data_IF_991508089948
#
_entry.id   IF_991508089948
#
_cell.length_a   1.000
_cell.length_b   1.000
_cell.length_c   1.000
_cell.angle_alpha   90.00
_cell.angle_beta   90.00
_cell.angle_gamma   90.00
#
_symmetry.space_group_name_H-M   'P 1'
#
loop_
_entity.id
_entity.type
_entity.pdbx_description
1 polymer ?
#
# COMPACT_ATOMS: atom_id res chain seq x y z
N UNK A 1 91.41 10.10 31.63
CA UNK A 1 89.71 11.19 30.68
C UNK A 1 88.64 10.54 30.57
N UNK A 2 87.82 10.82 31.01
CA UNK A 2 86.57 9.67 30.97
C UNK A 2 85.75 10.84 30.48
N UNK A 3 84.83 10.28 29.24
CA UNK A 3 84.28 11.12 28.35
C UNK A 3 82.62 10.56 28.61
N UNK A 4 81.90 11.77 28.83
CA UNK A 4 80.25 11.25 29.32
C UNK A 4 79.87 10.74 28.04
N UNK A 5 78.71 9.89 27.93
CA UNK A 5 77.98 9.74 26.83
C UNK A 5 76.66 10.66 27.38
N UNK A 6 76.26 11.16 26.13
CA UNK A 6 75.09 11.92 26.70
C UNK A 6 73.66 10.74 25.65
N UNK A 7 73.09 10.37 26.60
CA UNK A 7 71.61 9.89 26.31
C UNK A 7 70.79 10.46 25.88
N UNK A 8 70.20 11.19 24.75
CA UNK A 8 69.33 11.46 24.24
C UNK A 8 67.92 11.24 24.39
N UNK A 9 67.22 11.79 25.34
CA UNK A 9 66.20 10.99 26.06
C UNK A 9 64.96 11.24 24.72
N UNK A 10 64.80 10.53 23.75
CA UNK A 10 63.15 10.43 22.73
C UNK A 10 62.09 11.22 23.65
N UNK A 11 61.59 11.83 23.23
CA UNK A 11 60.42 12.80 23.88
C UNK A 11 59.19 11.77 23.30
N UNK A 12 58.91 11.04 23.47
CA UNK A 12 57.96 9.90 22.86
C UNK A 12 56.26 10.04 23.30
N UNK A 13 56.45 10.94 24.73
CA UNK A 13 55.31 11.00 25.39
C UNK A 13 53.58 11.55 24.77
N UNK A 14 54.18 12.98 23.61
CA UNK A 14 53.25 13.26 23.52
C UNK A 14 52.39 12.17 22.22
N UNK A 15 53.33 11.31 21.76
CA UNK A 15 52.75 10.73 20.46
C UNK A 15 51.31 9.68 20.51
N UNK A 16 51.76 9.04 22.09
CA UNK A 16 50.25 8.20 22.06
C UNK A 16 48.78 8.81 22.37
N UNK A 17 49.34 10.29 23.11
CA UNK A 17 47.79 11.07 23.52
C UNK A 17 47.31 11.44 22.00
N UNK A 18 47.90 11.56 20.90
CA UNK A 18 47.80 12.19 19.73
C UNK A 18 46.57 11.04 18.81
N UNK A 19 47.45 9.58 18.91
CA UNK A 19 47.02 8.36 18.43
C UNK A 19 45.40 8.08 19.27
N UNK A 20 45.56 8.05 20.22
CA UNK A 20 44.13 7.84 21.14
C UNK A 20 43.40 8.45 20.41
N UNK A 21 43.07 10.23 20.44
CA UNK A 21 42.63 11.17 19.98
C UNK A 21 41.95 10.65 18.63
N UNK A 22 43.08 10.62 17.86
CA UNK A 22 43.01 10.13 16.69
C UNK A 22 41.64 8.64 16.56
N UNK A 23 42.28 7.83 17.04
CA UNK A 23 41.14 6.49 17.06
C UNK A 23 40.06 6.83 18.04
N UNK A 24 39.52 7.79 19.01
CA UNK A 24 38.09 8.04 19.80
C UNK A 24 37.51 8.64 18.77
N UNK A 25 37.80 9.82 17.72
CA UNK A 25 37.58 10.50 16.58
C UNK A 25 37.12 9.61 15.42
N UNK A 26 37.45 8.55 15.08
CA UNK A 26 37.67 7.61 14.37
C UNK A 26 36.27 6.87 14.71
N UNK A 27 36.26 6.45 15.98
CA UNK A 27 35.61 5.47 16.64
C UNK A 27 34.05 6.35 16.92
N UNK A 28 34.01 7.94 17.08
CA UNK A 28 33.33 8.44 16.96
C UNK A 28 32.21 8.96 16.17
N UNK A 29 33.03 8.93 14.66
CA UNK A 29 32.74 8.70 13.51
C UNK A 29 31.65 7.56 12.60
N UNK A 30 32.14 6.40 13.52
CA UNK A 30 31.72 5.22 13.10
C UNK A 30 30.68 5.02 14.26
N UNK A 31 30.99 5.23 15.27
CA UNK A 31 29.33 5.35 16.34
C UNK A 31 28.12 6.07 15.76
N UNK A 32 28.54 7.51 14.76
CA UNK A 32 27.72 8.68 14.46
C UNK A 32 26.97 7.81 12.86
N UNK A 33 27.59 7.51 12.19
CA UNK A 33 27.44 6.17 11.37
C UNK A 33 26.55 5.26 11.37
N UNK A 34 26.95 4.47 12.25
CA UNK A 34 25.91 3.38 12.42
C UNK A 34 25.07 4.26 13.43
N UNK A 35 24.89 4.53 13.78
CA UNK A 35 23.48 5.37 14.46
C UNK A 35 22.50 6.20 13.41
N UNK A 36 22.95 6.50 12.62
CA UNK A 36 22.02 7.19 11.58
C UNK A 36 22.13 6.15 10.48
N UNK A 37 22.47 5.11 10.36
CA UNK A 37 21.94 3.51 9.40
C UNK A 37 20.68 3.14 10.13
N UNK A 38 20.96 2.85 11.45
CA UNK A 38 20.18 2.47 12.05
C UNK A 38 18.80 3.16 12.45
N UNK A 39 18.40 4.65 12.60
CA UNK A 39 17.79 5.62 12.23
C UNK A 39 16.10 5.24 11.19
N UNK A 40 17.85 5.44 9.93
CA UNK A 40 17.08 5.01 8.61
C UNK A 40 16.36 3.99 8.82
N UNK A 41 17.09 2.93 8.49
CA UNK A 41 16.21 1.36 8.63
C UNK A 41 15.03 1.39 9.95
N UNK A 42 14.96 2.28 10.87
CA UNK A 42 13.68 2.31 11.38
C UNK A 42 12.69 3.17 10.98
N UNK A 43 13.15 4.17 10.40
CA UNK A 43 12.04 4.80 9.22
C UNK A 43 11.67 3.90 8.39
N UNK A 44 12.28 3.17 7.45
CA UNK A 44 12.03 2.53 6.29
C UNK A 44 11.17 1.61 6.90
N UNK A 45 11.88 0.54 8.09
CA UNK A 45 10.55 -0.30 8.77
C UNK A 45 9.45 0.04 8.84
N UNK A 46 9.35 1.31 9.38
CA UNK A 46 8.13 1.72 9.72
C UNK A 46 7.10 2.76 8.89
N UNK A 47 7.92 2.77 7.63
CA UNK A 47 6.69 3.21 6.37
C UNK A 47 6.28 1.76 5.93
N UNK A 48 7.29 0.81 5.99
CA UNK A 48 7.00 -0.60 4.86
C UNK A 48 5.54 -1.09 5.64
N UNK A 49 5.78 -1.29 7.24
CA UNK A 49 4.76 -1.55 7.66
C UNK A 49 3.44 -1.00 8.09
N UNK A 50 3.43 0.68 7.96
CA UNK A 50 2.13 1.43 7.34
C UNK A 50 1.49 1.17 6.22
N UNK A 51 2.51 0.94 4.99
CA UNK A 51 1.90 0.67 3.58
C UNK A 51 1.50 -0.92 3.26
N UNK A 52 2.03 -1.58 3.88
CA UNK A 52 1.66 -3.44 4.34
C UNK A 52 0.27 -3.11 5.28
N UNK A 53 -0.41 -2.38 6.18
CA UNK A 53 -1.39 -2.45 6.40
C UNK A 53 -2.20 -1.89 6.00
N UNK A 54 -1.75 -0.30 4.95
CA UNK A 54 -2.89 -0.14 4.03
C UNK A 54 -3.53 -0.88 3.15
N UNK A 55 -2.28 -1.54 2.51
CA UNK A 55 -2.96 -2.73 1.49
C UNK A 55 -3.20 -3.38 1.92
N UNK A 56 -3.30 -4.47 3.21
CA UNK A 56 -4.08 -5.39 3.70
C UNK A 56 -5.72 -4.87 3.81
N UNK A 57 -5.74 -3.62 4.43
CA UNK A 57 -7.48 -2.89 4.96
C UNK A 57 -7.99 -2.86 2.77
N UNK A 58 -6.99 -2.59 2.17
CA UNK A 58 -7.80 -2.09 0.78
C UNK A 58 -8.51 -3.54 -0.06
N UNK A 59 -7.15 -4.39 0.49
CA UNK A 59 -7.39 -6.24 -0.01
C UNK A 59 -8.37 -6.31 0.56
N UNK A 60 -9.28 -6.19 1.85
CA UNK A 60 -10.07 -6.60 2.62
C UNK A 60 -11.14 -6.09 2.22
N UNK A 61 -11.08 -4.72 1.76
CA UNK A 61 -12.65 -4.25 0.81
C UNK A 61 -12.48 -4.81 -0.09
N UNK A 62 -11.52 -5.04 -0.90
CA UNK A 62 -12.10 -5.34 -2.53
C UNK A 62 -12.66 -7.12 -1.83
N UNK A 63 -12.17 -8.04 -1.58
CA UNK A 63 -12.50 -9.31 -1.16
C UNK A 63 -13.72 -9.40 -0.69
N UNK A 64 -14.17 -7.92 0.43
CA UNK A 64 -15.61 -7.37 1.03
C UNK A 64 -16.44 -7.59 -0.48
N UNK A 65 -15.77 -6.55 -1.17
CA UNK A 65 -16.95 -6.73 -2.62
C UNK A 65 -17.50 -7.66 -3.38
N UNK A 66 -16.22 -8.35 -3.60
CA UNK A 66 -15.81 -9.75 -4.19
C UNK A 66 -16.80 -10.94 -3.76
N UNK A 67 -17.33 -10.83 -2.40
CA UNK A 67 -17.64 -11.16 -1.53
C UNK A 67 -19.39 -10.86 -1.94
N UNK A 68 -20.28 -9.92 -1.53
CA UNK A 68 -20.80 -9.17 -2.20
C UNK A 68 -21.43 -9.42 -3.60
N UNK A 69 -20.48 -9.59 -4.43
CA UNK A 69 -20.72 -9.69 -5.96
C UNK A 69 -21.36 -11.22 -6.47
N UNK A 70 -20.69 -12.33 -5.43
CA UNK A 70 -21.07 -13.38 -5.30
C UNK A 70 -22.32 -14.08 -4.78
N UNK A 71 -22.20 -13.37 -3.72
CA UNK A 71 -23.90 -13.64 -2.82
C UNK A 71 -24.99 -13.01 -3.72
N UNK A 72 -24.80 -12.27 -4.64
CA UNK A 72 -25.48 -11.53 -5.47
C UNK A 72 -26.40 -12.71 -6.33
N UNK A 73 -27.37 -13.28 -6.30
CA UNK A 73 -27.94 -14.16 -6.80
C UNK A 73 -29.34 -13.92 -8.06
N UNK A 74 -29.30 -12.35 -8.10
CA UNK A 74 -30.20 -11.94 -8.87
C UNK A 74 -29.63 -11.52 -10.09
N UNK A 75 -29.66 -12.05 -11.61
CA UNK A 75 -29.31 -12.01 -12.56
C UNK A 75 -29.52 -10.35 -13.15
N UNK A 76 -30.95 -9.62 -12.93
CA UNK A 76 -31.05 -8.29 -13.51
C UNK A 76 -30.49 -7.85 -12.53
N UNK A 77 -30.06 -7.68 -11.04
CA UNK A 77 -28.94 -6.45 -10.63
C UNK A 77 -27.44 -6.28 -11.09
N UNK A 78 -27.16 -7.68 -11.51
CA UNK A 78 -26.02 -7.61 -11.74
C UNK A 78 -25.37 -7.03 -13.18
N UNK A 79 -26.69 -7.40 -14.15
CA UNK A 79 -26.82 -6.83 -15.26
C UNK A 79 -27.20 -5.37 -15.57
N UNK A 80 -28.41 -4.87 -14.79
CA UNK A 80 -28.38 -3.58 -14.58
C UNK A 80 -27.73 -2.34 -13.70
N UNK A 81 -26.64 -3.29 -13.16
CA UNK A 81 -25.62 -2.43 -11.82
C UNK A 81 -26.49 -1.24 -10.94
N UNK A 82 -27.50 -2.34 -10.58
CA UNK A 82 -28.12 -1.62 -9.78
C UNK A 82 -27.78 -1.02 -8.30
N UNK A 83 -26.83 -1.56 -7.49
CA UNK A 83 -26.18 -1.13 -6.20
C UNK A 83 -25.09 -0.28 -6.47
N UNK A 84 -25.12 0.69 -5.86
CA UNK A 84 -24.33 2.12 -6.09
C UNK A 84 -22.79 1.74 -6.10
N UNK A 85 -22.37 0.20 -5.75
CA UNK A 85 -20.98 -0.24 -5.57
C UNK A 85 -20.83 -1.18 -7.17
N UNK A 86 -21.29 -1.04 -8.27
CA UNK A 86 -21.42 -1.70 -9.46
C UNK A 86 -21.70 -1.02 -10.34
N UNK A 87 -20.68 -0.05 -10.81
CA UNK A 87 -20.80 0.73 -12.41
C UNK A 87 -20.40 -0.19 -13.26
N UNK A 88 -20.60 0.50 -14.73
CA UNK A 88 -19.90 0.30 -15.83
C UNK A 88 -18.78 0.84 -16.30
N UNK A 89 -17.85 0.01 -17.15
CA UNK A 89 -16.79 0.58 -17.21
C UNK A 89 -16.88 1.57 -18.43
N UNK A 90 -16.67 2.58 -18.17
CA UNK A 90 -16.53 3.59 -19.00
C UNK A 90 -15.22 4.61 -19.35
N UNK A 91 -14.65 5.18 -20.11
CA UNK A 91 -13.25 6.11 -20.21
C UNK A 91 -13.79 7.16 -18.85
N UNK A 92 -15.11 7.65 -18.75
CA UNK A 92 -15.25 8.12 -17.44
C UNK A 92 -15.06 8.10 -15.93
N UNK A 93 -15.16 6.77 -15.47
CA UNK A 93 -14.87 6.17 -14.32
C UNK A 93 -13.63 5.48 -14.33
N UNK A 94 -12.54 6.13 -14.04
CA UNK A 94 -11.14 4.98 -13.76
C UNK A 94 -11.26 5.00 -12.34
N UNK A 95 -11.52 4.32 -11.73
CA UNK A 95 -11.25 3.91 -10.43
C UNK A 95 -9.87 3.52 -9.88
N UNK A 96 -8.89 3.77 -10.57
CA UNK A 96 -7.16 4.11 -10.65
C UNK A 96 -7.36 5.00 -10.33
N UNK A 97 -8.00 6.20 -10.39
CA UNK A 97 -7.92 7.56 -9.87
C UNK A 97 -8.69 7.56 -8.75
N UNK A 98 -7.89 8.28 -7.72
CA UNK A 98 -8.27 9.06 -6.46
C UNK A 98 -9.74 9.54 -6.24
N UNK A 99 -9.38 10.54 -7.48
CA UNK A 99 -10.58 11.80 -7.91
C UNK A 99 -11.95 10.74 -8.43
N UNK A 100 -11.90 9.96 -8.56
CA UNK A 100 -13.00 8.81 -9.53
C UNK A 100 -13.73 8.37 -8.22
N UNK A 101 -13.45 7.92 -7.02
CA UNK A 101 -13.95 7.56 -6.12
C UNK A 101 -15.30 8.62 -5.57
N UNK A 102 -16.42 8.20 -5.46
CA UNK A 102 -17.19 8.77 -5.10
C UNK A 102 -18.29 8.46 -3.82
N UNK A 103 -18.43 8.94 -3.04
CA UNK A 103 -18.97 8.04 -1.71
C UNK A 103 -19.93 9.11 -1.00
N UNK A 104 -19.73 10.30 -1.44
CA UNK A 104 -20.79 11.69 -0.82
C UNK A 104 -21.74 11.27 -0.17
N UNK A 105 -22.66 10.54 -0.61
CA UNK A 105 -24.26 10.44 -0.77
C UNK A 105 -24.97 11.73 -1.10
N UNK A 106 -23.99 12.25 -2.27
CA UNK A 106 -25.00 13.61 -2.75
C UNK A 106 -25.25 13.44 -4.03
N UNK A 107 -25.97 13.96 -4.84
CA UNK A 107 -26.27 14.08 -6.17
C UNK A 107 -26.64 12.79 -6.90
N UNK A 108 -26.47 11.17 -6.20
CA UNK A 108 -27.39 10.27 -6.22
C UNK A 108 -26.09 9.19 -7.75
N UNK A 109 -24.79 9.86 -7.87
CA UNK A 109 -23.93 9.57 -8.62
C UNK A 109 -22.50 8.48 -7.75
N UNK A 110 -23.13 8.24 -6.31
CA UNK A 110 -21.88 7.29 -5.86
C UNK A 110 -21.66 6.38 -7.08
N UNK A 111 -20.38 5.30 -6.47
CA UNK A 111 -19.60 4.86 -7.31
C UNK A 111 -18.91 3.89 -6.31
N UNK A 112 -19.07 4.20 -4.87
CA UNK A 112 -18.08 3.63 -4.12
C UNK A 112 -19.13 3.39 -2.94
N UNK A 113 -18.47 2.18 -2.09
CA UNK A 113 -19.26 2.39 -0.35
C UNK A 113 -18.41 1.71 0.42
N UNK A 114 -18.42 2.30 1.70
CA UNK A 114 -17.55 1.92 2.46
C UNK A 114 -17.73 0.38 3.08
N UNK A 115 -16.29 -0.01 3.14
CA UNK A 115 -16.37 -1.72 3.82
C UNK A 115 -17.02 -1.45 5.46
N UNK A 116 -17.42 -2.75 5.82
CA UNK A 116 -17.83 -3.59 7.02
C UNK A 116 -16.95 -2.71 8.15
N UNK A 117 -17.64 -1.96 8.71
CA UNK A 117 -16.48 -1.88 10.16
C UNK A 117 -16.32 -2.92 10.97
N UNK A 118 -16.30 -3.97 10.74
CA UNK A 118 -15.78 -5.52 10.78
C UNK A 118 -14.26 -5.41 10.56
N UNK A 119 -14.34 -5.03 9.35
CA UNK A 119 -13.15 -4.98 8.47
C UNK A 119 -12.07 -3.71 8.62
N UNK A 120 -12.71 -2.90 8.82
CA UNK A 120 -12.28 -1.22 9.29
C UNK A 120 -12.79 -0.73 10.48
N UNK A 121 -11.96 -0.32 11.62
CA UNK A 121 -13.54 0.34 12.15
C UNK A 121 -13.23 1.56 11.91
N UNK A 122 -12.07 2.22 10.96
CA UNK A 122 -11.77 3.57 11.09
C UNK A 122 -12.46 4.27 9.95
N UNK A 123 -13.65 2.90 9.29
CA UNK A 123 -14.25 3.34 8.57
C UNK A 123 -13.24 4.06 7.10
N UNK A 124 -12.35 3.82 7.03
CA UNK A 124 -10.89 4.16 5.48
C UNK A 124 -11.46 3.39 4.81
N UNK A 125 -11.77 2.03 4.51
CA UNK A 125 -11.67 1.29 3.57
C UNK A 125 -12.90 1.76 2.69
N UNK A 126 -12.56 1.75 1.32
CA UNK A 126 -13.80 1.85 0.73
C UNK A 126 -13.33 0.35 -0.50
N UNK A 127 -14.58 0.15 -1.31
CA UNK A 127 -14.69 -0.29 -2.02
C UNK A 127 -15.43 -0.38 -3.57
N UNK A 128 -15.21 -0.41 -4.59
CA UNK A 128 -16.36 -0.32 -6.33
C UNK A 128 -15.73 -1.50 -7.19
N UNK A 129 -16.96 -1.86 -8.00
CA UNK A 129 -17.04 -2.91 -8.85
C UNK A 129 -17.08 -2.31 -10.02
N UNK A 130 -16.12 -2.95 -11.03
CA UNK A 130 -16.99 -2.29 -12.17
C UNK A 130 -17.07 -3.30 -13.30
N UNK A 131 -18.06 -3.72 -14.20
CA UNK A 131 -18.25 -3.97 -15.15
C UNK A 131 -17.65 -3.96 -16.83
N UNK A 132 -17.05 -4.73 -16.79
CA UNK A 132 -15.67 -4.87 -18.32
C UNK A 132 -16.98 -5.45 -18.68
N UNK A 133 -17.59 -5.96 -19.11
CA UNK A 133 -18.68 -6.28 -19.73
C UNK A 133 -18.35 -8.34 -20.09
N UNK A 134 -19.17 -8.30 -21.33
CA UNK A 134 -18.63 -10.05 -21.44
C UNK A 134 -17.57 -10.27 -21.88
N UNK A 135 -16.77 -11.56 -20.81
CA UNK A 135 -15.28 -12.06 -20.94
C UNK A 135 -14.95 -12.54 -22.66
N UNK A 136 -13.94 -12.03 -23.04
CA UNK A 136 -14.01 -12.50 -24.67
C UNK A 136 -13.71 -14.60 -24.70
N UNK A 137 -14.26 -14.88 -25.48
CA UNK A 137 -14.35 -16.29 -25.78
C UNK A 137 -16.00 -16.42 -25.07
N UNK A 138 -17.03 -16.11 -24.67
CA UNK A 138 -17.92 -16.30 -24.37
C UNK A 138 -19.08 -15.53 -25.63
N UNK A 139 -19.97 -17.16 -25.98
CA UNK A 139 -21.05 -17.33 -26.80
C UNK A 139 -21.86 -16.22 -26.62
N UNK A 140 -22.28 -15.33 -27.59
CA UNK A 140 -23.74 -13.99 -27.70
C UNK A 140 -24.94 -14.77 -28.21
N UNK A 141 -25.00 -15.86 -27.46
CA UNK A 141 -26.34 -16.85 -28.09
C UNK A 141 -27.09 -16.44 -26.96
N UNK A 142 -28.49 -16.48 -27.53
CA UNK A 142 -29.46 -15.84 -27.16
C UNK A 142 -30.66 -17.26 -25.92
N UNK A 143 -29.66 -17.26 -24.89
CA UNK A 143 -29.93 -19.04 -24.33
C UNK A 143 -29.08 -19.39 -23.09
N UNK A 144 -27.71 -19.15 -23.05
CA UNK A 144 -26.94 -19.62 -22.16
C UNK A 144 -26.06 -18.48 -21.83
N UNK A 145 -26.20 -19.02 -20.41
CA UNK A 145 -25.57 -18.17 -19.40
C UNK A 145 -24.09 -17.43 -19.48
N UNK A 146 -23.79 -16.23 -20.14
CA UNK A 146 -22.52 -15.45 -20.45
C UNK A 146 -21.76 -15.54 -19.19
N UNK A 147 -20.24 -15.47 -19.43
CA UNK A 147 -19.03 -15.23 -18.50
C UNK A 147 -19.29 -13.33 -18.51
N UNK A 148 -19.49 -12.93 -17.59
CA UNK A 148 -18.91 -11.44 -17.68
C UNK A 148 -18.05 -11.29 -16.75
N UNK A 149 -17.25 -10.22 -16.67
CA UNK A 149 -15.81 -10.10 -16.24
C UNK A 149 -15.89 -8.43 -15.16
N UNK A 150 -15.67 -8.53 -14.53
CA UNK A 150 -15.76 -7.43 -13.22
C UNK A 150 -14.54 -7.17 -12.74
N UNK A 151 -13.79 -5.90 -12.97
CA UNK A 151 -12.78 -5.51 -11.94
C UNK A 151 -13.17 -4.95 -10.41
N UNK A 152 -13.01 -5.96 -9.58
CA UNK A 152 -12.89 -4.97 -8.20
C UNK A 152 -12.19 -4.45 -7.83
N UNK A 153 -12.46 -3.22 -6.72
CA UNK A 153 -11.25 -2.08 -6.44
C UNK A 153 -11.80 -2.28 -4.96
N UNK A 154 -10.18 -2.19 -4.44
CA UNK A 154 -10.65 -1.70 -3.14
C UNK A 154 -9.65 -0.58 -2.59
N UNK A 155 -10.10 0.46 -1.93
CA UNK A 155 -9.16 1.65 -1.78
C UNK A 155 -9.45 1.86 0.22
N UNK A 156 -7.76 1.84 0.60
CA UNK A 156 -8.09 2.38 1.52
C UNK A 156 -7.53 3.93 1.56
N UNK A 157 -7.75 4.96 1.90
CA UNK A 157 -7.59 6.18 2.43
C UNK A 157 -7.32 6.46 3.65
N UNK A 158 -6.40 6.89 4.59
CA UNK A 158 -6.28 7.44 5.59
C UNK A 158 -5.50 8.24 5.59
N UNK A 159 -4.77 9.33 6.94
CA UNK A 159 -3.60 10.10 7.10
C UNK A 159 -2.34 9.58 6.86
N UNK A 160 -2.31 8.08 6.98
CA UNK A 160 -1.47 7.46 6.87
C UNK A 160 -0.35 6.80 5.15
N UNK A 161 -1.86 7.69 4.42
CA UNK A 161 -1.07 6.91 3.04
C UNK A 161 -2.29 6.68 2.29
N UNK A 162 -2.17 6.13 1.06
CA UNK A 162 -3.32 5.71 0.31
C UNK A 162 -2.98 4.55 -0.16
N UNK A 163 -4.18 3.33 -0.73
CA UNK A 163 -3.59 2.11 -1.12
C UNK A 163 -4.86 1.93 -1.90
N UNK A 164 -4.11 1.16 -2.89
CA UNK A 164 -5.32 0.83 -4.14
C UNK A 164 -5.25 -0.78 -4.66
N UNK A 165 -6.21 -1.46 -4.34
CA UNK A 165 -6.27 -2.72 -5.35
C UNK A 165 -6.78 -2.80 -5.70
N UNK A 166 -6.64 -3.87 -7.08
CA UNK A 166 -7.71 -3.83 -8.07
C UNK A 166 -7.44 -5.79 -8.44
N UNK A 167 -8.74 -6.68 -8.22
CA UNK A 167 -8.93 -7.89 -8.64
C UNK A 167 -9.71 -8.26 -9.60
N UNK A 168 -9.17 -8.90 -10.70
CA UNK A 168 -10.06 -9.76 -11.51
C UNK A 168 -11.20 -10.11 -10.92
N UNK A 169 -12.42 -10.57 -11.44
CA UNK A 169 -12.99 -11.36 -11.19
C UNK A 169 -14.07 -12.10 -11.97
N UNK A 170 -14.48 -12.60 -12.34
CA UNK A 170 -15.40 -13.68 -13.39
C UNK A 170 -16.37 -14.45 -12.81
N UNK A 171 -17.92 -13.98 -13.24
CA UNK A 171 -19.23 -14.92 -12.70
C UNK A 171 -19.82 -14.81 -14.20
N UNK A 172 -20.63 -15.79 -13.91
CA UNK A 172 -21.11 -16.93 -14.74
C UNK A 172 -22.90 -16.56 -14.52
N UNK A 173 -23.45 -15.74 -15.14
CA UNK A 173 -25.03 -16.18 -15.15
C UNK A 173 -25.80 -16.11 -16.15
#
# INVERSE_FOLDING_TARGET
MKIRSINRLGREDGSVLVITLMMLAFLSLLGVSATTTSTIEVQIAGNDRNFKRNFYKAEAGAMEAAQRLENETDTNVLINRTPVYLTLFNATVDMTKSSSWDYDNVGGNDNAVTADLNIDPDGATYFSIVDVGIAGGSSLSLGSTSLHEYAVYGLYRSTDGESLVELGYRKRF
#
